data_IF_049668972695
#
_entry.id   IF_049668972695
#
_cell.length_a   1.000
_cell.length_b   1.000
_cell.length_c   1.000
_cell.angle_alpha   90.00
_cell.angle_beta   90.00
_cell.angle_gamma   90.00
#
_symmetry.space_group_name_H-M   'P 1'
#
loop_
_entity.id
_entity.type
_entity.pdbx_description
1 polymer ?
#
# COMPACT_ATOMS: atom_id res chain seq x y z
N UNK A 1 80.21 20.09 35.50
CA UNK A 1 79.18 18.85 35.57
C UNK A 1 78.16 19.20 35.00
N UNK A 2 77.30 19.25 33.87
CA UNK A 2 76.11 19.65 32.75
C UNK A 2 75.64 18.52 33.08
N UNK A 3 74.02 18.46 33.18
CA UNK A 3 72.99 17.21 33.64
C UNK A 3 72.07 18.06 32.42
N UNK A 4 71.98 17.31 31.19
CA UNK A 4 71.22 17.50 30.69
C UNK A 4 70.14 16.61 30.94
N UNK A 5 68.80 17.20 31.28
CA UNK A 5 67.82 16.49 31.67
C UNK A 5 66.52 16.33 30.21
N UNK A 6 66.28 15.38 29.80
CA UNK A 6 65.92 14.48 28.96
C UNK A 6 64.56 15.12 29.06
N UNK A 7 63.68 15.68 28.52
CA UNK A 7 62.25 16.13 28.62
C UNK A 7 61.63 14.76 27.48
N UNK A 8 60.95 13.79 27.72
CA UNK A 8 60.09 12.49 27.41
C UNK A 8 58.93 13.60 27.60
N UNK A 9 58.60 14.38 25.82
CA UNK A 9 57.18 14.69 25.83
C UNK A 9 56.30 13.23 25.35
N UNK A 10 55.47 12.97 25.89
CA UNK A 10 54.47 11.67 25.46
C UNK A 10 53.64 12.27 25.00
N UNK A 11 54.08 11.51 23.21
CA UNK A 11 53.01 11.79 22.30
C UNK A 11 51.53 10.89 22.66
N UNK A 12 50.42 11.78 23.41
CA UNK A 12 49.07 11.13 23.22
C UNK A 12 48.66 10.95 22.01
N UNK A 13 48.33 9.99 20.60
CA UNK A 13 47.99 9.48 19.88
C UNK A 13 46.28 10.49 20.28
N UNK A 14 45.44 10.40 19.65
CA UNK A 14 44.05 10.88 19.47
C UNK A 14 43.57 9.59 19.72
N UNK A 15 42.54 9.43 20.97
CA UNK A 15 42.29 8.16 21.23
C UNK A 15 40.86 7.89 20.11
N UNK A 16 41.41 7.06 19.21
CA UNK A 16 40.25 6.68 18.33
C UNK A 16 38.83 5.79 19.13
N UNK A 17 38.09 6.68 18.25
CA UNK A 17 36.84 6.32 18.25
C UNK A 17 36.47 4.72 18.51
N UNK A 18 35.65 4.11 19.46
CA UNK A 18 35.58 2.81 19.36
C UNK A 18 35.25 2.30 17.74
N UNK A 19 35.09 1.09 17.27
CA UNK A 19 35.06 1.37 15.52
C UNK A 19 33.14 1.19 15.70
N UNK A 20 32.98 0.41 16.53
CA UNK A 20 31.18 0.09 16.63
C UNK A 20 30.51 2.17 16.97
N UNK A 21 31.22 2.68 17.52
CA UNK A 21 30.65 4.27 17.54
C UNK A 21 31.12 4.99 15.89
N UNK A 22 31.78 4.39 15.26
CA UNK A 22 32.15 5.02 13.90
C UNK A 22 31.28 4.43 13.03
N UNK A 23 30.74 3.07 13.10
CA UNK A 23 29.75 2.54 12.02
C UNK A 23 28.28 3.24 12.44
N UNK A 24 27.99 3.63 13.58
CA UNK A 24 26.60 4.17 14.16
C UNK A 24 26.96 5.63 13.38
N UNK A 25 27.63 6.26 13.54
CA UNK A 25 27.93 7.71 13.00
C UNK A 25 27.72 7.57 11.10
N UNK A 26 28.61 6.67 10.68
CA UNK A 26 28.15 6.25 9.24
C UNK A 26 26.80 6.03 8.97
N UNK A 27 26.13 5.09 9.31
CA UNK A 27 24.80 4.86 9.19
C UNK A 27 23.81 6.13 9.43
N UNK A 28 24.42 6.83 10.10
CA UNK A 28 23.31 7.94 10.47
C UNK A 28 23.65 8.99 9.71
N UNK A 29 24.77 9.48 9.25
CA UNK A 29 25.40 10.24 8.30
C UNK A 29 24.97 10.19 6.58
N UNK A 30 24.86 8.44 6.62
CA UNK A 30 24.13 8.05 4.96
C UNK A 30 22.64 8.03 5.21
N UNK A 31 22.12 7.82 6.27
CA UNK A 31 20.83 8.39 6.38
C UNK A 31 19.87 9.78 5.98
N UNK A 32 20.59 10.62 6.51
CA UNK A 32 20.63 11.75 6.82
C UNK A 32 20.79 12.30 5.03
N UNK A 33 21.97 12.03 4.85
CA UNK A 33 22.45 12.31 3.24
C UNK A 33 21.03 12.11 2.21
N UNK A 34 20.49 10.55 2.62
CA UNK A 34 19.32 10.33 1.65
C UNK A 34 18.42 10.32 1.95
N UNK A 35 17.71 11.82 2.16
CA UNK A 35 17.01 12.79 2.89
C UNK A 35 16.83 13.98 1.59
N UNK A 36 18.19 14.17 1.36
CA UNK A 36 18.57 14.95 0.59
C UNK A 36 18.36 15.29 -0.66
N UNK A 37 18.86 14.19 -1.32
CA UNK A 37 19.42 13.42 -2.60
C UNK A 37 18.55 12.49 -3.26
N UNK A 38 17.57 12.60 -4.36
CA UNK A 38 16.91 12.55 -5.09
C UNK A 38 15.98 10.87 -4.38
N UNK A 39 15.02 10.96 -5.32
CA UNK A 39 13.84 10.31 -5.05
C UNK A 39 13.91 8.99 -5.45
N UNK A 40 15.37 7.95 -5.55
CA UNK A 40 15.65 6.78 -6.06
C UNK A 40 15.93 5.61 -5.22
N UNK A 41 15.94 5.78 -3.17
CA UNK A 41 16.09 4.67 -2.89
C UNK A 41 14.90 4.31 -2.40
N UNK A 42 14.53 2.94 -3.06
CA UNK A 42 13.57 2.30 -2.41
C UNK A 42 13.68 2.44 -0.87
N UNK A 43 12.01 2.21 -0.23
CA UNK A 43 11.70 2.16 0.73
C UNK A 43 12.51 0.94 1.65
N UNK A 44 12.74 0.00 1.20
CA UNK A 44 13.12 -1.59 1.66
C UNK A 44 14.60 -1.20 1.96
N UNK A 45 15.32 -0.46 0.83
CA UNK A 45 16.90 0.24 1.54
C UNK A 45 16.73 0.89 2.00
N UNK A 46 15.70 1.95 2.52
CA UNK A 46 15.78 3.20 3.62
C UNK A 46 15.62 1.98 5.15
N UNK A 47 14.46 1.28 4.99
CA UNK A 47 14.25 -0.27 6.24
C UNK A 47 15.26 -0.70 6.44
N UNK A 48 16.32 -1.33 5.11
CA UNK A 48 17.54 -2.49 5.74
C UNK A 48 18.20 -1.21 6.66
N UNK A 49 18.79 0.27 6.29
CA UNK A 49 19.58 1.16 6.90
C UNK A 49 19.32 1.20 7.93
N UNK A 50 18.15 1.27 8.36
CA UNK A 50 17.77 1.91 9.95
C UNK A 50 18.09 0.48 10.62
N UNK A 51 17.27 -0.77 10.60
CA UNK A 51 17.79 -2.02 11.06
C UNK A 51 19.13 -2.07 11.01
N UNK A 52 20.23 -1.80 9.85
CA UNK A 52 21.81 -1.95 10.57
C UNK A 52 22.14 -1.19 11.89
N UNK A 53 21.09 0.57 11.38
CA UNK A 53 21.56 1.14 12.59
C UNK A 53 21.25 0.46 13.58
N UNK A 54 20.29 0.45 14.23
CA UNK A 54 19.41 -0.62 15.26
C UNK A 54 20.66 -1.41 15.95
N UNK A 55 21.11 -2.56 14.86
CA UNK A 55 22.09 -3.79 15.09
C UNK A 55 23.09 -2.61 15.49
N UNK A 56 23.96 -2.19 15.13
CA UNK A 56 24.86 -1.53 15.41
C UNK A 56 24.45 -0.74 16.92
N UNK A 57 23.66 -0.15 16.96
CA UNK A 57 23.67 0.73 18.29
C UNK A 57 23.60 -0.18 19.15
N UNK A 58 22.74 -1.58 19.37
CA UNK A 58 22.81 -2.43 20.22
C UNK A 58 23.94 -3.13 20.50
N UNK A 59 24.37 -3.02 19.45
CA UNK A 59 26.13 -3.87 19.87
C UNK A 59 26.86 -2.73 20.43
N UNK A 60 26.68 -1.68 20.59
CA UNK A 60 27.31 -0.62 21.56
C UNK A 60 27.06 -0.45 22.77
N UNK A 61 25.76 -0.53 22.81
CA UNK A 61 24.76 -0.55 24.35
C UNK A 61 25.37 -2.06 24.87
N UNK A 62 25.29 -2.61 24.25
CA UNK A 62 26.02 -3.65 24.91
C UNK A 62 27.68 -4.09 25.27
N UNK A 63 28.38 -2.92 25.41
CA UNK A 63 29.63 -2.71 25.83
C UNK A 63 29.89 -2.35 27.35
N UNK A 64 30.74 -3.26 27.99
CA UNK A 64 30.99 -2.99 29.65
C UNK A 64 30.79 -1.64 29.58
N UNK A 65 31.93 -0.98 28.81
CA UNK A 65 32.02 0.83 29.13
C UNK A 65 31.24 1.81 29.06
N UNK A 66 30.06 1.10 27.91
CA UNK A 66 28.85 1.83 27.26
C UNK A 66 28.04 1.52 28.71
N UNK A 67 27.67 0.29 29.04
CA UNK A 67 26.72 -0.09 30.32
C UNK A 67 27.56 0.70 31.47
N UNK A 68 28.66 0.67 31.74
CA UNK A 68 28.68 1.38 33.23
C UNK A 68 29.03 3.03 33.32
N UNK A 69 29.04 3.29 32.24
CA UNK A 69 28.38 5.15 31.80
C UNK A 69 27.13 5.04 32.00
N UNK A 70 25.95 4.59 31.60
CA UNK A 70 24.83 4.57 31.51
C UNK A 70 23.98 3.74 32.87
N UNK A 71 24.55 3.28 33.48
CA UNK A 71 24.31 2.71 35.08
C UNK A 71 24.82 3.71 36.03
N UNK A 72 25.78 4.70 35.65
CA UNK A 72 26.00 5.81 36.55
C UNK A 72 24.70 7.21 36.92
N UNK A 73 24.57 6.62 38.69
CA UNK A 73 23.54 7.31 39.10
C UNK A 73 23.62 8.97 38.38
N UNK A 74 24.30 9.45 38.42
CA UNK A 74 23.99 11.25 37.43
C UNK A 74 23.53 10.91 36.08
N UNK A 75 23.54 9.81 35.12
CA UNK A 75 22.84 9.59 33.95
C UNK A 75 21.50 8.98 34.15
N UNK A 76 20.98 9.01 35.67
CA UNK A 76 19.62 8.20 35.28
C UNK A 76 18.41 9.07 34.70
N UNK A 77 18.28 10.19 34.47
CA UNK A 77 17.36 11.36 34.76
C UNK A 77 17.47 11.12 32.60
N UNK A 78 18.75 11.05 32.05
CA UNK A 78 18.91 11.25 30.59
C UNK A 78 18.73 9.72 29.71
N UNK A 79 18.63 8.74 31.23
CA UNK A 79 18.36 7.52 30.29
C UNK A 79 16.66 7.13 30.62
N UNK A 80 16.31 7.66 31.37
CA UNK A 80 14.88 7.50 31.51
C UNK A 80 13.93 8.78 30.28
N UNK A 81 14.51 10.14 30.11
CA UNK A 81 14.28 10.98 28.97
C UNK A 81 14.39 10.12 27.85
N UNK A 82 15.37 9.20 27.37
CA UNK A 82 15.75 8.57 25.95
C UNK A 82 14.60 7.37 26.52
N UNK A 83 14.55 6.81 27.10
CA UNK A 83 13.77 6.01 27.01
C UNK A 83 12.08 6.12 26.76
N UNK A 84 11.60 7.37 27.49
CA UNK A 84 10.42 7.75 27.30
C UNK A 84 10.02 8.32 26.27
N UNK A 85 11.30 8.95 25.22
CA UNK A 85 11.03 9.34 23.92
C UNK A 85 10.80 7.96 22.82
N UNK A 86 11.51 6.91 22.75
CA UNK A 86 11.42 5.67 22.40
C UNK A 86 10.06 5.19 22.63
N UNK A 87 9.44 4.80 23.97
CA UNK A 87 8.15 4.94 24.19
C UNK A 87 7.18 5.44 23.26
N UNK A 88 7.12 6.54 23.08
CA UNK A 88 6.37 7.77 22.31
C UNK A 88 6.19 7.63 20.96
N UNK A 89 7.79 7.07 20.63
CA UNK A 89 7.61 6.42 18.89
C UNK A 89 7.11 5.57 18.77
N UNK A 90 6.89 4.18 19.72
CA UNK A 90 6.30 3.45 19.34
C UNK A 90 4.85 3.79 19.57
N UNK A 91 4.23 4.58 20.30
CA UNK A 91 2.94 4.80 20.39
C UNK A 91 2.35 5.10 19.02
N UNK A 92 3.41 5.89 18.46
CA UNK A 92 2.80 6.68 17.46
C UNK A 92 2.81 5.73 16.23
N UNK A 93 3.97 5.29 16.06
CA UNK A 93 3.55 3.90 15.36
C UNK A 93 2.89 3.17 15.59
N UNK A 94 2.38 2.69 16.52
CA UNK A 94 1.09 1.93 16.86
C UNK A 94 -0.26 2.69 16.44
N UNK A 95 -0.55 3.84 16.93
CA UNK A 95 -1.49 4.77 15.97
C UNK A 95 -1.34 4.35 14.61
N UNK A 96 -0.39 4.83 14.04
CA UNK A 96 -0.25 4.85 12.60
C UNK A 96 -0.37 3.49 12.10
N UNK A 97 -0.18 2.30 12.83
CA UNK A 97 -0.61 0.91 11.97
C UNK A 97 -2.11 0.81 12.03
N UNK A 98 -2.44 1.06 13.13
CA UNK A 98 -4.15 1.34 13.82
C UNK A 98 -5.06 2.26 12.60
N UNK A 99 -4.66 3.16 12.20
CA UNK A 99 -5.29 3.79 11.10
C UNK A 99 -4.80 3.33 9.76
N UNK A 100 -3.96 2.38 9.84
CA UNK A 100 -3.68 1.67 8.28
C UNK A 100 -4.63 0.61 8.20
N UNK A 101 -5.04 0.26 9.38
CA UNK A 101 -5.23 -1.11 9.55
C UNK A 101 -7.01 -0.65 9.53
N UNK A 102 -7.68 0.41 9.92
CA UNK A 102 -8.69 0.61 9.59
C UNK A 102 -9.25 1.70 8.14
N UNK A 103 -8.17 1.81 7.47
CA UNK A 103 -8.21 2.06 5.98
C UNK A 103 -8.20 0.77 5.09
N UNK A 104 -7.95 -0.50 5.08
CA UNK A 104 -7.40 -1.26 5.06
C UNK A 104 -8.99 -2.09 5.10
N UNK A 105 -9.48 -1.99 6.18
CA UNK A 105 -10.99 -2.57 6.30
C UNK A 105 -11.96 -2.38 5.70
N UNK A 106 -11.99 -0.41 5.49
CA UNK A 106 -13.02 0.37 5.24
C UNK A 106 -12.70 -0.10 3.23
N UNK A 107 -11.81 -0.37 2.86
CA UNK A 107 -11.35 -0.66 1.28
C UNK A 107 -11.37 -1.90 1.13
N UNK A 108 -11.71 -3.15 2.36
CA UNK A 108 -11.96 -4.73 1.96
C UNK A 108 -13.98 -4.50 1.95
N UNK A 109 -14.43 -3.51 2.63
CA UNK A 109 -15.87 -3.13 2.37
C UNK A 109 -16.15 -2.85 1.32
N UNK A 110 -15.62 -1.66 1.00
CA UNK A 110 -16.20 -0.86 -0.21
C UNK A 110 -16.31 -1.72 -1.62
N UNK A 111 -15.13 -2.88 -2.06
CA UNK A 111 -14.43 -3.31 -2.81
C UNK A 111 -15.74 -4.50 -3.01
N UNK A 112 -15.90 -4.96 -1.78
CA UNK A 112 -16.98 -6.31 -2.16
C UNK A 112 -18.21 -5.27 -2.20
N UNK A 113 -18.85 -4.50 -2.10
CA UNK A 113 -20.05 -3.33 -2.17
C UNK A 113 -19.96 -3.32 -3.78
N UNK A 114 -19.20 -3.03 -4.31
CA UNK A 114 -19.25 -2.45 -5.75
C UNK A 114 -19.27 -3.93 -6.18
N UNK A 115 -18.67 -5.32 -5.66
CA UNK A 115 -18.58 -6.26 -6.26
C UNK A 115 -20.22 -7.11 -6.65
N UNK A 116 -20.48 -6.24 -5.58
CA UNK A 116 -22.09 -7.34 -5.04
C UNK A 116 -23.06 -6.28 -6.12
N UNK A 117 -22.41 -4.68 -6.85
CA UNK A 117 -23.29 -3.83 -6.96
C UNK A 117 -23.44 -4.13 -8.67
N UNK A 118 -21.83 -4.65 -9.15
CA UNK A 118 -21.88 -5.22 -10.25
C UNK A 118 -22.58 -6.28 -10.88
N UNK A 119 -22.85 -7.39 -10.08
CA UNK A 119 -23.27 -8.82 -9.89
C UNK A 119 -24.89 -8.25 -10.14
N UNK A 120 -25.77 -7.20 -9.09
CA UNK A 120 -26.93 -7.21 -9.17
C UNK A 120 -27.16 -6.54 -10.91
N UNK A 121 -26.33 -5.85 -11.53
CA UNK A 121 -26.59 -4.99 -12.74
C UNK A 121 -26.83 -6.13 -13.53
N UNK A 122 -25.52 -6.73 -13.61
CA UNK A 122 -25.07 -7.69 -14.43
C UNK A 122 -26.62 -8.94 -14.98
N UNK A 123 -26.83 -9.35 -13.54
CA UNK A 123 -28.38 -10.13 -13.34
C UNK A 123 -29.82 -9.53 -13.64
N UNK A 124 -29.87 -7.72 -13.39
CA UNK A 124 -31.06 -7.05 -13.95
C UNK A 124 -31.11 -7.29 -15.68
N UNK A 125 -29.66 -6.70 -16.30
CA UNK A 125 -29.78 -6.91 -17.60
C UNK A 125 -29.55 -7.99 -18.05
N UNK A 126 -29.16 -9.53 -17.48
CA UNK A 126 -29.85 -10.85 -18.14
C UNK A 126 -31.44 -11.14 -18.22
N UNK A 127 -32.09 -10.55 -16.92
CA UNK A 127 -33.43 -10.59 -16.59
C UNK A 127 -34.06 -10.20 -17.70
N UNK A 128 -34.07 -8.47 -18.21
CA UNK A 128 -34.58 -7.65 -19.36
C UNK A 128 -34.29 -8.42 -20.34
N UNK A 129 -33.18 -8.78 -20.76
CA UNK A 129 -33.09 -9.34 -22.14
C UNK A 129 -33.20 -10.61 -22.21
N UNK A 130 -33.92 -11.46 -21.28
CA UNK A 130 -34.70 -12.58 -21.73
C UNK A 130 -36.20 -12.32 -21.12
N UNK A 131 -37.16 -11.19 -20.93
CA UNK A 131 -38.27 -10.64 -21.01
C UNK A 131 -38.33 -10.17 -22.26
N UNK A 132 -37.14 -9.30 -23.11
CA UNK A 132 -37.47 -8.56 -24.36
C UNK A 132 -37.55 -9.85 -24.95
N UNK A 133 -36.71 -10.95 -25.01
CA UNK A 133 -36.59 -12.40 -25.79
C UNK A 133 -37.89 -12.80 -25.55
N UNK A 134 -38.84 -13.10 -24.92
CA UNK A 134 -39.66 -13.84 -24.30
C UNK A 134 -41.09 -12.72 -24.88
N UNK A 135 -41.15 -11.91 -25.24
CA UNK A 135 -42.03 -10.72 -26.06
C UNK A 135 -41.67 -11.12 -27.15
N UNK A 136 -40.75 -10.95 -27.80
CA UNK A 136 -40.46 -11.30 -29.40
C UNK A 136 -40.61 -12.44 -30.11
N UNK A 137 -40.23 -13.66 -28.86
CA UNK A 137 -41.16 -14.95 -29.38
C UNK A 137 -42.23 -14.85 -29.08
N UNK A 138 -43.33 -14.31 -28.52
CA UNK A 138 -45.01 -14.30 -28.12
C UNK A 138 -45.30 -13.82 -29.55
N UNK A 139 -44.62 -12.44 -30.34
CA UNK A 139 -45.40 -11.72 -31.06
C UNK A 139 -45.16 -12.74 -32.53
N UNK A 140 -43.87 -13.85 -32.36
CA UNK A 140 -44.08 -14.43 -33.97
C UNK A 140 -44.90 -15.59 -34.04
N UNK A 141 -45.44 -15.84 -32.80
CA UNK A 141 -46.09 -17.01 -32.87
C UNK A 141 -48.11 -16.71 -32.94
N UNK A 142 -48.18 -15.66 -32.90
CA UNK A 142 -49.68 -15.57 -33.05
C UNK A 142 -49.30 -15.02 -34.76
N UNK A 143 -48.71 -15.68 -35.41
CA UNK A 143 -48.58 -15.95 -37.16
C UNK A 143 -48.95 -17.37 -37.25
N UNK A 144 -50.37 -17.57 -36.87
CA UNK A 144 -51.23 -18.60 -37.09
C UNK A 144 -52.40 -18.84 -37.84
N UNK A 145 -52.05 -18.60 -39.31
CA UNK A 145 -53.31 -19.59 -40.32
C UNK A 145 -54.73 -19.62 -40.28
N UNK A 146 -54.88 -18.20 -40.77
CA UNK A 146 -56.45 -18.17 -41.42
C UNK A 146 -56.77 -17.51 -42.06
N UNK A 147 -56.07 -16.64 -43.36
CA UNK A 147 -57.06 -16.65 -44.42
C UNK A 147 -56.54 -16.34 -45.64
N UNK A 148 -57.24 -17.35 -46.51
CA UNK A 148 -57.60 -17.94 -47.78
C UNK A 148 -57.42 -15.79 -48.37
N UNK A 149 -56.85 -15.84 -49.70
CA UNK A 149 -56.93 -15.03 -50.45
C UNK A 149 -57.28 -13.76 -50.55
N UNK A 150 -56.69 -12.88 -49.46
CA UNK A 150 -56.78 -11.48 -50.03
C UNK A 150 -54.93 -10.55 -49.73
N UNK A 151 -54.78 -9.91 -51.07
CA UNK A 151 -54.04 -8.58 -50.62
C UNK A 151 -51.95 -9.17 -50.49
N UNK A 152 -51.37 -8.44 -51.49
CA UNK A 152 -50.58 -8.10 -51.45
C UNK A 152 -50.20 -7.05 -50.47
N UNK A 153 -50.87 -6.01 -49.71
CA UNK A 153 -50.80 -5.61 -48.70
C UNK A 153 -50.71 -6.18 -47.56
N UNK A 154 -50.70 -7.50 -47.35
CA UNK A 154 -50.28 -8.18 -45.95
C UNK A 154 -49.40 -8.86 -46.49
N UNK A 155 -48.18 -9.43 -47.28
CA UNK A 155 -47.40 -9.39 -47.65
C UNK A 155 -46.51 -8.29 -47.47
N UNK A 156 -46.57 -7.06 -47.52
CA UNK A 156 -46.13 -6.21 -47.41
C UNK A 156 -45.40 -5.90 -46.04
N UNK A 157 -46.85 -5.55 -45.13
CA UNK A 157 -47.10 -5.25 -43.90
C UNK A 157 -46.20 -6.25 -43.06
N UNK A 158 -46.60 -7.18 -43.80
CA UNK A 158 -45.47 -8.57 -42.88
C UNK A 158 -43.67 -8.13 -42.87
N UNK A 159 -43.79 -8.10 -43.83
CA UNK A 159 -42.25 -7.65 -43.85
C UNK A 159 -41.98 -6.63 -43.44
N UNK A 160 -42.73 -5.44 -43.32
CA UNK A 160 -42.41 -4.43 -42.78
C UNK A 160 -42.20 -4.85 -40.85
N UNK A 161 -43.10 -5.66 -40.79
CA UNK A 161 -43.09 -6.15 -39.30
C UNK A 161 -41.66 -7.07 -38.75
N UNK A 162 -41.41 -7.81 -40.57
CA UNK A 162 -40.12 -8.67 -40.14
C UNK A 162 -38.66 -7.62 -39.83
N UNK A 163 -38.58 -6.88 -40.62
CA UNK A 163 -37.24 -5.77 -40.83
C UNK A 163 -38.02 -4.72 -39.52
N UNK A 164 -38.58 -4.80 -38.93
CA UNK A 164 -38.66 -3.91 -37.64
C UNK A 164 -38.40 -4.52 -36.58
N UNK A 165 -38.77 -6.01 -36.13
CA UNK A 165 -38.49 -6.65 -35.33
C UNK A 165 -36.50 -7.07 -35.63
N UNK A 166 -36.03 -7.24 -36.51
CA UNK A 166 -34.49 -7.25 -36.79
C UNK A 166 -34.02 -6.43 -36.40
N UNK A 167 -34.66 -5.13 -36.56
CA UNK A 167 -33.96 -3.79 -36.02
C UNK A 167 -33.51 -3.67 -34.17
N UNK A 168 -34.44 -4.00 -34.17
CA UNK A 168 -34.80 -4.29 -32.65
C UNK A 168 -33.95 -5.11 -31.76
N UNK A 169 -34.12 -5.97 -32.19
CA UNK A 169 -32.74 -6.99 -32.20
C UNK A 169 -31.30 -6.67 -32.15
N UNK A 170 -30.84 -6.16 -33.37
CA UNK A 170 -30.37 -5.52 -33.34
C UNK A 170 -28.95 -4.19 -32.70
N UNK A 171 -29.97 -3.65 -32.11
CA UNK A 171 -29.88 -2.64 -31.44
C UNK A 171 -29.52 -2.75 -29.75
N UNK A 172 -30.43 -4.18 -29.26
CA UNK A 172 -30.58 -4.39 -27.61
C UNK A 172 -29.88 -5.11 -27.15
N UNK A 173 -29.21 -5.91 -28.35
CA UNK A 173 -28.68 -6.91 -28.13
C UNK A 173 -26.71 -6.80 -28.44
N UNK A 174 -26.49 -5.61 -28.75
CA UNK A 174 -25.24 -5.28 -29.11
C UNK A 174 -24.43 -5.19 -27.64
#
# INVERSE_FOLDING_TARGET
MATTSYHNRSNSFPSRAHPLASEVDEHLSRLASSESASISSSLNQKLDRLHNLHDCTEKLLLLPLTQKILSHEQHGEYVDELLNGSLGLLDEFTTAKDVVLQVKERTKGATKGFANEVRKYLSSKKAAKRAILKTLKNLKHEESTSLNETCAMVSVLREVQAVTLSMYQATIFK
#
